data_IF_807497691153
#
_entry.id   IF_807497691153
#
_cell.length_a   1.000
_cell.length_b   1.000
_cell.length_c   1.000
_cell.angle_alpha   90.00
_cell.angle_beta   90.00
_cell.angle_gamma   90.00
#
_symmetry.space_group_name_H-M   'P 1'
#
loop_
_entity.id
_entity.type
_entity.pdbx_description
1 polymer ?
#
# COMPACT_ATOMS: atom_id res chain seq x y z
N UNK A 1 -14.45 -8.63 -6.69
CA UNK A 1 -14.95 -7.47 -6.77
C UNK A 1 -14.85 -7.12 -5.23
N UNK A 2 -13.40 -6.12 -4.41
CA UNK A 2 -13.77 -6.41 -2.87
C UNK A 2 -14.82 -5.22 -2.64
N UNK A 3 -15.63 -5.34 -1.15
CA UNK A 3 -16.29 -4.72 -0.45
C UNK A 3 -15.85 -2.81 -0.40
N UNK A 4 -16.05 -2.13 -1.00
CA UNK A 4 -15.95 -0.74 -0.20
C UNK A 4 -15.74 -0.88 0.55
N UNK A 5 -16.77 -1.32 1.49
CA UNK A 5 -16.91 -0.46 2.87
C UNK A 5 -15.95 -0.94 3.66
N UNK A 6 -15.13 -2.40 3.28
CA UNK A 6 -14.10 -3.47 3.82
C UNK A 6 -12.71 -2.36 3.56
N UNK A 7 -12.57 -2.05 2.25
CA UNK A 7 -11.48 -1.30 2.11
C UNK A 7 -11.25 0.05 2.61
N UNK A 8 -12.47 1.00 2.73
CA UNK A 8 -12.81 2.12 3.60
C UNK A 8 -12.00 2.22 4.76
N UNK A 9 -12.63 0.93 5.35
CA UNK A 9 -12.01 0.62 6.84
C UNK A 9 -10.53 0.55 7.11
N UNK A 10 -10.04 -0.05 5.84
CA UNK A 10 -8.79 -0.33 5.78
C UNK A 10 -8.20 1.05 5.59
N UNK A 11 -8.36 1.78 4.84
CA UNK A 11 -7.75 3.32 4.53
C UNK A 11 -8.05 3.92 6.47
N UNK A 12 -9.32 3.79 6.77
CA UNK A 12 -9.47 4.38 8.21
C UNK A 12 -8.43 4.22 9.52
N UNK A 13 -8.01 2.86 9.52
CA UNK A 13 -7.54 1.97 9.66
C UNK A 13 -5.47 2.65 10.02
N UNK A 14 -5.17 3.13 8.40
CA UNK A 14 -4.05 4.12 8.37
C UNK A 14 -4.39 5.18 8.67
N UNK A 15 -5.28 5.61 9.06
CA UNK A 15 -4.85 7.07 9.26
C UNK A 15 -5.25 7.96 7.81
N UNK A 16 -5.53 7.54 6.57
CA UNK A 16 -5.83 8.52 5.76
C UNK A 16 -7.17 8.63 5.14
N UNK A 17 -7.99 8.28 5.76
CA UNK A 17 -9.30 8.45 4.80
C UNK A 17 -10.09 9.95 5.20
N UNK A 18 -9.95 10.82 5.07
CA UNK A 18 -10.68 12.20 5.09
C UNK A 18 -12.33 12.15 5.11
N UNK A 19 -12.99 12.98 5.59
CA UNK A 19 -14.49 13.03 5.82
C UNK A 19 -14.76 13.42 4.17
N UNK A 20 -14.23 14.15 3.70
CA UNK A 20 -15.19 14.34 1.89
C UNK A 20 -14.38 12.99 1.02
N UNK A 21 -14.16 12.53 1.74
CA UNK A 21 -13.89 11.02 0.81
C UNK A 21 -15.18 10.40 1.24
N UNK A 22 -15.54 9.50 -0.39
CA UNK A 22 -16.63 8.78 -0.67
C UNK A 22 -16.25 6.96 -0.90
N UNK A 23 -16.92 5.91 -0.20
CA UNK A 23 -16.67 5.14 -0.56
C UNK A 23 -16.71 4.84 -1.67
N UNK A 24 -17.93 5.01 -2.80
CA UNK A 24 -17.83 5.16 -4.16
C UNK A 24 -16.28 6.04 -5.22
N UNK A 25 -15.76 6.94 -4.07
CA UNK A 25 -14.19 6.81 -4.83
C UNK A 25 -13.08 6.18 -4.79
N UNK A 26 -13.58 4.91 -4.18
CA UNK A 26 -12.81 3.62 -4.48
C UNK A 26 -12.64 2.74 -5.36
N UNK A 27 -13.58 2.11 -6.13
CA UNK A 27 -13.80 1.46 -7.29
C UNK A 27 -12.30 2.38 -8.74
N UNK A 28 -12.82 3.21 -8.71
CA UNK A 28 -11.70 3.82 -9.55
C UNK A 28 -10.46 4.00 -9.19
N UNK A 29 -10.34 4.00 -7.48
CA UNK A 29 -8.64 4.48 -7.24
C UNK A 29 -7.43 2.88 -7.04
N UNK A 30 -8.77 1.83 -6.95
CA UNK A 30 -8.35 0.16 -7.77
C UNK A 30 -8.24 0.25 -8.23
N UNK A 31 -9.14 0.52 -9.61
CA UNK A 31 -8.82 0.28 -11.31
C UNK A 31 -7.60 0.99 -11.65
N UNK A 32 -7.65 2.21 -11.06
CA UNK A 32 -6.24 3.01 -11.79
C UNK A 32 -4.45 2.73 -10.91
N UNK A 33 -5.16 2.01 -10.19
CA UNK A 33 -3.59 1.42 -9.32
C UNK A 33 -3.51 -0.52 -10.13
N UNK A 34 -1.60 0.29 -10.54
CA UNK A 34 -1.07 -0.85 -11.29
C UNK A 34 -1.61 -2.28 -10.45
N UNK A 35 -1.04 -2.68 -8.86
CA UNK A 35 -1.23 -3.69 -8.59
C UNK A 35 -2.35 -3.18 -6.88
N UNK A 36 -3.22 -4.05 -6.70
CA UNK A 36 -4.06 -3.70 -5.72
C UNK A 36 -4.15 -4.97 -5.16
N UNK A 37 -3.18 -5.36 -3.54
CA UNK A 37 -3.20 -6.53 -3.17
C UNK A 37 -4.01 -6.21 -1.78
N UNK A 38 -5.15 -7.56 -1.56
CA UNK A 38 -6.02 -7.45 -0.29
C UNK A 38 -5.38 -8.88 0.54
N UNK A 39 -5.36 -8.94 1.54
CA UNK A 39 -5.09 -9.71 2.63
C UNK A 39 -6.53 -9.98 3.03
N UNK A 40 -7.25 -11.32 2.76
CA UNK A 40 -8.36 -11.80 3.68
C UNK A 40 -8.25 -12.71 4.79
N UNK A 41 -9.06 -12.29 5.39
CA UNK A 41 -9.03 -13.57 7.09
C UNK A 41 -10.12 -15.02 6.34
N UNK A 42 -9.43 -15.81 6.44
CA UNK A 42 -9.91 -17.23 5.83
C UNK A 42 -11.32 -17.68 6.59
N UNK A 43 -11.49 -17.39 7.58
CA UNK A 43 -12.62 -17.94 8.41
C UNK A 43 -13.63 -16.93 8.18
N UNK A 44 -13.59 -15.70 7.97
CA UNK A 44 -14.37 -14.63 7.57
C UNK A 44 -14.84 -14.29 6.64
N UNK A 45 -13.97 -14.08 5.65
CA UNK A 45 -13.60 -13.89 3.79
C UNK A 45 -13.71 -12.28 4.20
N UNK A 46 -13.14 -11.55 5.35
CA UNK A 46 -13.07 -9.85 5.56
C UNK A 46 -11.94 -9.43 5.01
N UNK A 47 -11.55 -8.47 4.63
CA UNK A 47 -10.17 -7.77 4.19
C UNK A 47 -10.04 -7.42 5.41
N UNK A 48 -8.51 -7.49 5.70
CA UNK A 48 -8.14 -7.50 7.20
C UNK A 48 -6.08 -6.39 7.19
N UNK A 49 -6.38 -6.57 5.50
CA UNK A 49 -4.83 -5.24 5.04
C UNK A 49 -5.24 -5.37 3.53
N UNK A 50 -4.09 -4.25 3.15
CA UNK A 50 -3.98 -4.17 1.72
C UNK A 50 -2.51 -3.31 1.67
N UNK A 51 -2.24 -3.26 0.29
CA UNK A 51 -1.66 -2.26 -0.05
C UNK A 51 -1.66 -2.08 -1.95
N UNK A 52 -0.96 -1.37 -2.30
CA UNK A 52 -0.96 -1.15 -3.70
C UNK A 52 0.52 -0.32 -4.27
N UNK A 53 0.24 -0.98 -5.94
CA UNK A 53 1.34 0.18 -6.62
C UNK A 53 0.99 0.91 -7.68
N UNK A 54 1.40 2.42 -7.56
CA UNK A 54 1.02 3.08 -8.36
C UNK A 54 2.12 2.70 -9.37
N UNK A 55 2.09 3.03 -10.78
CA UNK A 55 3.02 2.69 -11.46
C UNK A 55 2.97 2.97 -12.90
N UNK A 56 4.24 3.30 -13.80
CA UNK A 56 4.03 3.57 -15.19
C UNK A 56 3.67 2.32 -16.36
N UNK A 57 4.10 1.01 -15.54
CA UNK A 57 3.80 -0.12 -16.35
C UNK A 57 4.84 -0.28 -17.01
N UNK A 58 5.94 0.11 -16.98
CA UNK A 58 7.31 0.41 -17.78
C UNK A 58 8.46 0.47 -16.95
N UNK A 59 8.46 1.09 -16.18
CA UNK A 59 9.74 1.49 -15.35
C UNK A 59 9.72 1.65 -13.73
N UNK A 60 8.91 2.78 -12.98
CA UNK A 60 8.74 2.80 -11.63
C UNK A 60 7.84 2.53 -11.26
N UNK A 61 8.07 2.16 -9.89
CA UNK A 61 6.59 1.37 -9.41
C UNK A 61 6.28 2.26 -7.77
N UNK A 62 5.89 2.68 -7.50
CA UNK A 62 5.66 3.51 -6.21
C UNK A 62 4.47 2.80 -4.88
N UNK A 63 4.72 1.90 -3.92
CA UNK A 63 4.48 1.16 -3.17
C UNK A 63 3.58 2.37 -2.17
N UNK A 64 2.10 1.97 -1.96
CA UNK A 64 1.17 3.16 -1.23
C UNK A 64 0.42 2.37 -0.50
N UNK A 65 -0.26 2.58 0.52
CA UNK A 65 -1.44 2.45 1.60
C UNK A 65 -1.37 1.43 2.10
N UNK A 66 0.06 0.42 2.37
CA UNK A 66 -0.30 -0.43 3.11
C UNK A 66 -0.34 -0.19 4.65
N UNK A 67 -1.61 -1.18 4.54
CA UNK A 67 -1.83 -0.89 6.18
C UNK A 67 -2.70 -2.50 6.43
N UNK A 68 -2.29 -2.88 8.13
CA UNK A 68 -3.31 -4.25 8.20
C UNK A 68 -3.94 -3.80 9.11
N UNK A 69 -4.63 -4.33 9.90
CA UNK A 69 -5.51 -4.22 11.15
C UNK A 69 -5.06 -4.86 12.31
N UNK A 70 -5.11 -3.57 13.47
CA UNK A 70 -3.64 -4.19 14.43
C UNK A 70 -4.04 -5.31 14.97
N UNK A 71 -5.14 -5.78 15.41
CA UNK A 71 -5.19 -7.56 15.84
C UNK A 71 -4.87 -8.03 15.08
N UNK A 72 -4.67 -8.36 13.79
CA UNK A 72 -3.73 -9.32 12.64
C UNK A 72 -2.19 -8.74 12.41
N UNK A 73 -1.68 -7.48 13.06
CA UNK A 73 0.13 -7.34 12.80
C UNK A 73 0.56 -8.65 13.38
N UNK A 74 1.95 -8.54 13.26
CA UNK A 74 3.24 -9.53 13.72
C UNK A 74 2.53 -10.81 13.15
N UNK A 75 1.94 -11.13 12.26
CA UNK A 75 1.57 -12.90 11.79
C UNK A 75 2.27 -12.35 9.97
N UNK A 76 3.09 -11.43 9.69
CA UNK A 76 3.70 -12.09 7.86
C UNK A 76 2.62 -11.20 7.37
N UNK A 77 1.61 -10.63 7.42
CA UNK A 77 0.58 -10.26 6.83
C UNK A 77 0.92 -9.48 5.65
N UNK A 78 1.37 -8.06 6.54
CA UNK A 78 2.04 -7.00 5.96
C UNK A 78 3.24 -7.36 5.04
N UNK A 79 4.36 -8.43 5.24
CA UNK A 79 5.89 -8.67 4.72
C UNK A 79 5.05 -9.26 3.76
N UNK A 80 3.88 -10.66 3.30
CA UNK A 80 3.39 -11.07 1.99
C UNK A 80 2.50 -10.39 1.10
N UNK A 81 2.04 -9.08 1.44
CA UNK A 81 1.66 -8.22 0.71
C UNK A 81 2.56 -7.51 0.09
N UNK A 82 3.38 -7.30 0.66
CA UNK A 82 4.70 -6.10 -0.07
C UNK A 82 5.73 -7.40 -0.76
N UNK A 83 5.51 -8.63 -0.47
CA UNK A 83 6.38 -9.24 -1.37
C UNK A 83 5.54 -9.71 -2.65
N UNK A 84 4.04 -9.72 -2.09
CA UNK A 84 3.14 -9.56 -4.17
C UNK A 84 3.36 -8.41 -5.08
N UNK A 85 3.44 -7.33 -3.84
CA UNK A 85 3.63 -6.37 -4.80
C UNK A 85 4.87 -5.96 -5.52
N UNK A 86 5.93 -6.27 -5.00
CA UNK A 86 7.23 -6.21 -5.52
C UNK A 86 7.14 -7.20 -7.16
N UNK A 87 6.30 -8.46 -6.42
CA UNK A 87 6.28 -9.50 -7.49
C UNK A 87 5.37 -9.18 -9.38
N UNK A 88 4.60 -8.56 -8.43
CA UNK A 88 4.08 -7.95 -9.82
C UNK A 88 4.34 -6.94 -10.55
N UNK A 89 5.21 -6.13 -9.89
CA UNK A 89 6.48 -5.06 -10.48
C UNK A 89 7.19 -5.59 -11.13
N UNK A 90 8.05 -6.64 -10.33
CA UNK A 90 9.17 -7.52 -11.93
C UNK A 90 8.88 -8.24 -12.43
N UNK A 91 7.40 -9.01 -12.60
CA UNK A 91 7.14 -9.55 -13.46
C UNK A 91 6.79 -8.51 -14.55
N UNK A 92 6.45 -7.21 -14.42
CA UNK A 92 5.81 -6.45 -15.57
C UNK A 92 7.43 -5.34 -15.86
N UNK A 93 8.74 -6.13 -15.31
CA UNK A 93 9.81 -5.50 -16.25
C UNK A 93 9.96 -4.18 -15.39
N UNK A 94 9.48 -3.61 -14.11
CA UNK A 94 9.60 -2.68 -13.47
C UNK A 94 10.78 -2.64 -12.36
N UNK A 95 11.93 -1.78 -12.37
CA UNK A 95 13.04 -2.12 -11.90
C UNK A 95 12.96 -1.16 -10.63
N UNK A 96 12.68 0.07 -11.01
CA UNK A 96 12.56 1.30 -9.77
C UNK A 96 12.03 0.63 -8.88
N UNK A 97 10.90 0.57 -7.67
CA UNK A 97 10.68 0.34 -7.07
C UNK A 97 10.51 0.64 -5.18
N UNK A 98 9.86 2.08 -5.24
CA UNK A 98 10.07 3.13 -4.13
C UNK A 98 8.94 2.77 -3.08
N UNK A 99 9.12 3.78 -2.00
CA UNK A 99 7.86 3.92 -0.72
C UNK A 99 8.47 4.81 -0.27
N UNK A 100 7.12 6.03 0.73
CA UNK A 100 7.42 6.37 1.91
C UNK A 100 7.52 5.51 2.87
N UNK A 101 8.44 5.38 3.33
CA UNK A 101 8.21 4.50 4.87
C UNK A 101 7.51 5.31 6.14
N UNK A 102 6.46 5.13 6.70
CA UNK A 102 5.96 5.92 8.17
C UNK A 102 6.49 5.84 9.13
N UNK A 103 6.55 6.54 10.06
CA UNK A 103 7.57 6.83 11.00
C UNK A 103 7.45 5.52 11.94
N UNK A 104 8.68 5.07 12.25
CA UNK A 104 9.12 3.83 12.60
C UNK A 104 9.06 2.40 11.92
N UNK A 105 8.56 2.50 10.56
CA UNK A 105 8.67 1.55 9.69
C UNK A 105 9.86 1.00 9.35
N UNK A 106 10.76 1.90 9.28
CA UNK A 106 11.96 1.15 8.59
C UNK A 106 12.68 0.22 8.45
N UNK A 107 12.54 -0.91 9.74
CA UNK A 107 12.70 -1.79 10.23
C UNK A 107 11.90 -3.33 9.51
N UNK A 108 10.72 -2.55 8.87
CA UNK A 108 9.63 -3.69 8.86
C UNK A 108 10.12 -3.99 7.29
N UNK A 109 11.07 -2.67 6.56
CA UNK A 109 11.07 -3.12 5.49
C UNK A 109 12.50 -3.53 4.41
N UNK A 110 13.43 -3.21 5.75
CA UNK A 110 15.29 -3.88 5.28
C UNK A 110 15.01 -5.40 5.12
N UNK A 111 14.48 -6.22 6.01
CA UNK A 111 14.23 -7.89 5.47
C UNK A 111 13.69 -7.94 3.98
N UNK A 112 12.76 -6.99 3.94
CA UNK A 112 12.45 -7.40 2.18
C UNK A 112 12.88 -6.61 1.04
N UNK A 113 14.18 -5.97 1.26
CA UNK A 113 15.20 -5.60 0.55
C UNK A 113 15.38 -3.91 0.22
N UNK A 114 14.74 -2.89 1.23
CA UNK A 114 14.13 -1.49 1.32
C UNK A 114 15.45 -0.52 2.07
N UNK A 115 15.76 -0.43 1.45
CA UNK A 115 16.59 0.44 2.02
C UNK A 115 16.87 2.35 2.00
N UNK A 116 17.31 3.43 2.83
CA UNK A 116 16.79 4.67 2.75
C UNK A 116 17.83 4.77 1.62
N UNK A 117 16.85 6.13 0.73
CA UNK A 117 17.68 6.73 0.06
C UNK A 117 18.76 7.92 0.25
N UNK A 118 19.75 7.03 0.80
CA UNK A 118 20.36 8.68 1.21
C UNK A 118 20.74 10.17 0.82
N UNK A 119 20.84 10.89 1.81
CA UNK A 119 20.39 12.20 1.85
C UNK A 119 19.58 12.80 0.10
N UNK A 120 18.10 11.91 0.24
CA UNK A 120 17.19 11.92 -0.14
C UNK A 120 16.32 12.55 0.54
N UNK A 121 15.35 13.63 0.32
CA UNK A 121 14.36 14.14 1.34
C UNK A 121 12.89 13.96 0.32
N UNK A 122 11.91 13.03 1.46
CA UNK A 122 10.42 13.03 0.81
C UNK A 122 10.05 14.61 1.14
N UNK A 123 9.25 14.88 -0.65
CA UNK A 123 8.77 15.98 -0.23
C UNK A 123 6.95 16.22 -0.77
N UNK A 124 6.25 16.75 -0.04
CA UNK A 124 4.87 16.57 -0.31
C UNK A 124 4.45 18.40 -0.78
N UNK A 125 3.93 18.60 -1.74
CA UNK A 125 3.48 19.62 -2.24
C UNK A 125 2.12 20.39 -1.16
N UNK A 126 1.98 21.72 -0.63
CA UNK A 126 1.46 22.12 0.12
C UNK A 126 0.74 23.37 -0.19
N UNK A 127 1.32 23.70 -1.25
CA UNK A 127 0.42 24.87 -1.78
C UNK A 127 1.72 25.84 -2.05
N UNK A 128 1.35 26.82 -2.97
CA UNK A 128 2.04 28.02 -2.78
C UNK A 128 2.08 29.19 -1.97
N UNK A 129 3.41 30.12 -1.53
CA UNK A 129 3.29 30.59 -0.41
C UNK A 129 3.07 32.28 -1.08
#
# INVERSE_FOLDING_TARGET
>A
MWDVEEIAALYRAGGWWKEEYKAEDLPPLIRGSFAFAVATDTETGRAIGMGRVIADGVSDGYIQDLVVFPQYRKSGIGTRIVRVLVSCCRESGITWIGLIAEPGTEKFYRPLGFYPMERHVPLIFQGES
#
